data_IF_291229559383
#
_entry.id   IF_291229559383
#
_cell.length_a   1.000
_cell.length_b   1.000
_cell.length_c   1.000
_cell.angle_alpha   90.00
_cell.angle_beta   90.00
_cell.angle_gamma   90.00
#
_symmetry.space_group_name_H-M   'P 1'
#
loop_
_entity.id
_entity.type
_entity.pdbx_description
1 polymer ?
#
# COMPACT_ATOMS: atom_id res chain seq x y z
N UNK A 1 33.74 55.94 -6.96
CA UNK A 1 32.23 55.89 -7.28
C UNK A 1 32.21 54.64 -7.42
N UNK A 2 31.09 54.31 -6.00
CA UNK A 2 30.48 53.25 -5.93
C UNK A 2 29.62 52.45 -6.80
N UNK A 3 29.89 50.75 -7.44
CA UNK A 3 29.33 50.48 -8.51
C UNK A 3 27.76 50.47 -8.12
N UNK A 4 26.84 50.48 -8.97
CA UNK A 4 25.61 50.41 -8.98
C UNK A 4 24.89 49.13 -8.78
N UNK A 5 24.01 48.83 -7.58
CA UNK A 5 23.73 47.70 -6.85
C UNK A 5 22.61 46.97 -8.57
N UNK A 6 22.94 45.80 -8.52
CA UNK A 6 22.75 44.64 -9.37
C UNK A 6 21.40 43.76 -9.20
N UNK A 7 20.54 43.30 -10.08
CA UNK A 7 19.27 42.73 -9.56
C UNK A 7 19.87 41.35 -8.99
N UNK A 8 20.96 41.22 -9.06
CA UNK A 8 21.68 40.13 -8.81
C UNK A 8 22.18 40.14 -7.49
N UNK A 9 22.45 41.18 -6.67
CA UNK A 9 22.90 41.61 -5.67
C UNK A 9 21.53 41.51 -4.66
N UNK A 10 20.37 41.91 -5.22
CA UNK A 10 19.22 41.29 -4.59
C UNK A 10 18.39 40.18 -4.13
N UNK A 11 18.58 39.10 -5.72
CA UNK A 11 18.22 37.83 -5.15
C UNK A 11 19.66 37.09 -4.66
N UNK A 12 18.94 37.30 -2.85
CA UNK A 12 19.87 35.93 -1.79
C UNK A 12 19.51 34.57 -2.65
N UNK A 13 20.42 33.70 -3.46
CA UNK A 13 20.15 32.61 -3.57
C UNK A 13 20.50 31.51 -2.45
N UNK A 14 20.51 32.24 -0.84
CA UNK A 14 20.43 31.03 0.39
C UNK A 14 18.97 31.24 0.41
N UNK A 15 18.41 32.51 0.02
CA UNK A 15 17.02 32.65 0.37
C UNK A 15 16.04 32.04 -0.93
N UNK A 16 16.34 31.02 -1.93
CA UNK A 16 16.00 30.64 -2.96
C UNK A 16 16.02 29.04 -2.66
N UNK A 17 14.76 28.74 -2.08
CA UNK A 17 14.64 27.75 -1.50
C UNK A 17 14.21 26.61 -2.45
N UNK A 18 15.28 25.87 -2.72
CA UNK A 18 15.43 24.86 -3.59
C UNK A 18 14.12 23.48 -2.95
N UNK A 19 13.36 23.97 -3.83
CA UNK A 19 11.57 22.99 -3.41
C UNK A 19 11.91 22.12 -4.22
N UNK A 20 12.84 21.63 -5.11
CA UNK A 20 12.74 20.59 -5.60
C UNK A 20 13.56 19.30 -4.35
N UNK A 21 15.05 19.95 -3.87
CA UNK A 21 15.39 19.06 -3.07
C UNK A 21 14.43 18.82 -1.55
N UNK A 22 13.40 20.12 -1.24
CA UNK A 22 12.21 20.11 -0.33
C UNK A 22 11.38 18.99 -0.24
N UNK A 23 10.99 19.19 -1.72
CA UNK A 23 9.98 17.97 -1.60
C UNK A 23 10.51 16.24 -2.17
N UNK A 24 11.29 16.41 -2.74
CA UNK A 24 12.60 15.12 -2.57
C UNK A 24 12.66 14.76 -1.11
N UNK A 25 12.97 15.43 -0.07
CA UNK A 25 13.14 15.07 0.97
C UNK A 25 12.17 14.74 1.98
N UNK A 26 10.77 15.90 1.62
CA UNK A 26 9.78 15.10 1.92
C UNK A 26 8.93 13.81 1.75
N UNK A 27 9.16 13.41 0.25
CA UNK A 27 8.71 12.69 -0.06
C UNK A 27 9.76 10.89 0.48
N UNK A 28 10.89 10.75 0.23
CA UNK A 28 11.67 10.44 1.07
C UNK A 28 11.27 9.95 2.55
N UNK A 29 11.01 11.20 3.64
CA UNK A 29 10.19 11.03 4.78
C UNK A 29 8.97 10.11 4.71
N UNK A 30 8.36 10.60 4.01
CA UNK A 30 7.18 9.47 3.48
C UNK A 30 7.21 7.93 3.85
N UNK A 31 8.09 7.51 3.46
CA UNK A 31 8.71 6.10 3.29
C UNK A 31 9.34 5.96 4.04
N UNK A 32 9.94 6.45 5.69
CA UNK A 32 10.00 5.84 7.24
C UNK A 32 9.28 4.90 7.17
N UNK A 33 10.00 3.95 8.29
CA UNK A 33 9.95 2.59 8.87
C UNK A 33 8.17 3.09 9.52
N UNK A 34 8.58 4.11 10.71
CA UNK A 34 7.61 4.46 11.19
C UNK A 34 6.57 4.74 10.62
N UNK A 35 6.10 5.62 9.24
CA UNK A 35 5.60 6.06 8.13
C UNK A 35 4.34 4.76 7.78
N UNK A 36 5.27 3.55 7.40
CA UNK A 36 4.91 1.98 6.75
C UNK A 36 4.76 1.69 7.95
N UNK A 37 5.01 1.35 9.00
CA UNK A 37 4.24 0.49 10.24
C UNK A 37 3.15 1.24 10.88
N UNK A 38 3.14 2.40 10.82
CA UNK A 38 1.36 3.17 10.48
C UNK A 38 0.47 2.74 9.42
N UNK A 39 0.79 2.93 8.54
CA UNK A 39 -0.14 2.45 7.56
C UNK A 39 -0.19 0.81 7.82
N UNK A 40 0.46 -0.35 7.70
CA UNK A 40 0.19 -1.24 7.75
C UNK A 40 -0.85 -1.49 8.99
N UNK A 41 -0.73 -0.69 10.48
CA UNK A 41 -1.46 -0.78 11.16
C UNK A 41 -2.82 -0.39 10.92
N UNK A 42 -3.01 0.92 10.36
CA UNK A 42 -4.39 1.42 9.79
C UNK A 42 -5.06 0.69 8.73
N UNK A 43 -4.55 0.53 8.32
CA UNK A 43 -4.98 -0.64 7.05
C UNK A 43 -5.69 -2.63 7.78
N UNK A 44 -4.78 -2.48 8.64
CA UNK A 44 -4.98 -3.82 9.03
C UNK A 44 -6.83 -3.60 10.19
N UNK A 45 -6.51 -2.82 10.54
CA UNK A 45 -7.86 -1.93 11.32
C UNK A 45 -9.08 -1.69 10.79
N UNK A 46 -8.54 -1.27 9.21
CA UNK A 46 -9.92 -0.67 8.01
C UNK A 46 -10.13 -2.35 7.30
N UNK A 47 -8.98 -3.55 7.55
CA UNK A 47 -9.74 -4.79 6.80
C UNK A 47 -10.29 -5.52 7.65
N UNK A 48 -10.31 -5.19 8.96
CA UNK A 48 -10.99 -5.72 9.64
C UNK A 48 -12.41 -5.33 10.20
N UNK A 49 -12.78 -3.98 10.09
CA UNK A 49 -14.35 -3.01 9.76
C UNK A 49 -14.41 -3.69 8.66
N UNK A 50 -14.10 -3.56 7.44
CA UNK A 50 -14.97 -3.95 6.58
C UNK A 50 -15.70 -5.00 6.64
N UNK A 51 -14.55 -6.36 6.64
CA UNK A 51 -14.71 -7.90 7.01
C UNK A 51 -15.70 -7.86 8.42
N UNK A 52 -16.17 -7.32 9.22
CA UNK A 52 -17.00 -6.81 10.07
C UNK A 52 -18.89 -6.30 9.81
N UNK A 53 -18.29 -5.25 8.55
CA UNK A 53 -19.67 -4.35 7.99
C UNK A 53 -20.36 -5.36 7.09
N UNK A 54 -19.65 -6.14 6.43
CA UNK A 54 -20.10 -7.07 5.48
C UNK A 54 -20.35 -9.10 5.40
N UNK A 55 -20.01 -9.10 6.86
CA UNK A 55 -19.77 -10.40 7.71
C UNK A 55 -19.10 -11.20 6.30
N UNK A 56 -18.36 -11.06 6.31
CA UNK A 56 -17.27 -11.98 5.62
C UNK A 56 -16.30 -12.03 6.06
N UNK A 57 -15.42 -13.55 5.71
CA UNK A 57 -14.38 -13.79 6.34
C UNK A 57 -12.96 -13.42 5.44
N UNK A 58 -12.15 -13.22 6.36
CA UNK A 58 -10.70 -12.46 5.59
C UNK A 58 -9.71 -13.82 5.34
N UNK A 59 -9.33 -13.63 4.21
CA UNK A 59 -8.63 -14.40 3.37
C UNK A 59 -7.58 -13.55 3.10
N UNK A 60 -6.04 -13.57 3.50
CA UNK A 60 -4.86 -13.23 3.21
C UNK A 60 -4.72 -13.64 1.96
N UNK A 61 -3.93 -12.73 0.90
CA UNK A 61 -3.23 -12.95 0.15
C UNK A 61 -1.46 -13.49 0.53
N UNK A 62 -1.24 -13.74 0.24
CA UNK A 62 0.43 -14.27 0.64
C UNK A 62 1.22 -13.74 0.12
N UNK A 63 1.07 -13.05 -0.94
CA UNK A 63 1.89 -11.95 -1.73
C UNK A 63 2.26 -10.64 -0.37
N UNK A 64 1.34 -10.19 -0.03
CA UNK A 64 1.13 -8.77 0.98
C UNK A 64 0.43 -8.79 2.02
N UNK A 65 -0.87 -9.35 1.76
CA UNK A 65 -1.94 -9.43 2.42
C UNK A 65 -2.04 -10.32 3.66
N UNK A 66 -1.10 -10.78 4.18
CA UNK A 66 -0.84 -11.58 5.54
C UNK A 66 -0.33 -10.16 6.56
N UNK A 67 0.20 -9.16 5.86
CA UNK A 67 0.53 -8.44 6.61
C UNK A 67 -0.49 -7.50 7.57
N UNK A 68 -1.61 -7.22 7.09
CA UNK A 68 -2.74 -6.30 7.54
C UNK A 68 -4.11 -7.24 7.79
N UNK A 69 -3.71 -8.54 8.17
CA UNK A 69 -4.85 -9.34 8.96
C UNK A 69 -4.29 -10.53 9.84
N UNK A 70 -5.00 -9.41 11.50
CA UNK A 70 -4.26 -10.37 12.67
C UNK A 70 -4.73 -12.08 12.65
N UNK A 71 -3.65 -12.75 13.56
CA UNK A 71 -3.54 -14.02 13.17
C UNK A 71 -5.22 -14.84 13.71
N UNK A 72 -5.87 -14.39 14.81
CA UNK A 72 -7.06 -14.81 15.24
C UNK A 72 -8.14 -14.47 14.06
N UNK A 73 -7.91 -13.51 13.08
CA UNK A 73 -9.04 -13.19 11.87
C UNK A 73 -9.04 -13.81 10.53
N UNK A 74 -7.74 -14.77 10.99
CA UNK A 74 -7.40 -15.00 9.37
C UNK A 74 -7.80 -16.47 9.13
N UNK A 75 -9.03 -16.79 7.94
CA UNK A 75 -9.90 -17.55 8.11
C UNK A 75 -9.16 -18.58 7.05
N UNK A 76 -8.48 -18.09 5.67
CA UNK A 76 -7.57 -18.52 5.13
C UNK A 76 -6.63 -17.77 4.60
N UNK A 77 -6.11 -18.36 3.53
CA UNK A 77 -4.29 -17.54 2.52
C UNK A 77 -4.98 -18.24 1.27
N UNK A 78 -4.70 -17.18 0.37
CA UNK A 78 -4.65 -17.38 -0.82
C UNK A 78 -3.02 -16.62 -1.72
N UNK A 79 -2.62 -17.10 -3.18
CA UNK A 79 -1.68 -16.74 -3.66
C UNK A 79 -2.24 -16.31 -4.93
N UNK A 80 -2.78 -15.28 -4.70
CA UNK A 80 -2.68 -14.50 -6.36
C UNK A 80 -1.91 -13.50 -6.93
N UNK A 81 -1.44 -13.74 -8.00
CA UNK A 81 -0.94 -12.86 -8.63
C UNK A 81 -1.19 -11.85 -9.45
N UNK A 82 -0.74 -10.34 -9.49
CA UNK A 82 -2.14 -9.25 -10.42
C UNK A 82 -2.26 -9.69 -11.47
N UNK A 83 -1.80 -10.74 -12.73
CA UNK A 83 -2.41 -11.90 -13.60
C UNK A 83 -3.57 -12.78 -13.69
N UNK A 84 -3.36 -12.70 -12.20
CA UNK A 84 -4.30 -13.80 -12.14
C UNK A 84 -6.35 -13.40 -12.68
N UNK A 85 -6.38 -12.09 -12.44
CA UNK A 85 -7.45 -11.78 -12.76
C UNK A 85 -8.04 -10.37 -13.81
N UNK A 86 -6.84 -10.29 -14.90
CA UNK A 86 -6.97 -9.38 -16.28
C UNK A 86 -7.62 -9.84 -17.23
N UNK A 87 -8.43 -9.28 -17.50
CA UNK A 87 -9.83 -9.56 -18.77
C UNK A 87 -8.75 -9.97 -19.70
N UNK A 88 -9.19 -10.83 -20.02
CA UNK A 88 -8.58 -12.05 -21.58
C UNK A 88 -7.71 -12.90 -21.45
N UNK A 89 -6.46 -12.95 -19.81
CA UNK A 89 -5.43 -13.58 -19.62
C UNK A 89 -5.82 -14.31 -18.30
N UNK A 90 -7.10 -15.20 -18.64
CA UNK A 90 -7.16 -16.35 -17.59
C UNK A 90 -6.17 -17.23 -17.35
N UNK A 91 -5.13 -17.09 -16.97
CA UNK A 91 -3.78 -17.76 -17.33
C UNK A 91 -3.66 -18.29 -15.59
N UNK A 92 -4.49 -18.95 -15.58
CA UNK A 92 -4.79 -19.90 -13.99
C UNK A 92 -3.54 -20.74 -13.99
N UNK A 93 -3.04 -20.65 -12.54
CA UNK A 93 -1.72 -21.51 -12.15
C UNK A 93 -2.31 -22.61 -11.78
N UNK A 94 -2.13 -23.10 -12.25
CA UNK A 94 -2.29 -25.07 -12.38
C UNK A 94 -1.45 -25.42 -11.40
N UNK A 95 -0.22 -24.82 -10.88
CA UNK A 95 0.32 -25.34 -9.15
C UNK A 95 -0.01 -24.56 -8.32
N UNK A 96 -0.76 -23.06 -8.71
CA UNK A 96 -0.84 -22.51 -7.27
C UNK A 96 -3.07 -22.04 -7.19
N UNK A 97 -3.39 -23.16 -7.70
CA UNK A 97 -4.78 -23.04 -7.63
C UNK A 97 -6.22 -22.03 -7.01
N UNK A 98 -5.42 -21.67 -5.93
CA UNK A 98 -6.30 -21.63 -4.72
C UNK A 98 -7.78 -22.12 -4.04
N UNK A 99 -7.73 -23.25 -4.66
CA UNK A 99 -9.17 -24.26 -4.48
C UNK A 99 -9.78 -24.02 -3.11
N UNK A 100 -8.51 -24.20 -2.15
CA UNK A 100 -9.27 -23.90 -0.52
C UNK A 100 -10.22 -22.82 -0.27
N UNK A 101 -10.22 -21.56 -1.12
CA UNK A 101 -11.12 -20.83 -0.93
C UNK A 101 -12.58 -20.80 -1.32
N UNK A 102 -12.55 -22.26 -2.60
CA UNK A 102 -13.80 -22.25 -2.88
C UNK A 102 -14.71 -23.02 -1.57
N UNK A 103 -13.97 -24.00 -0.65
CA UNK A 103 -14.37 -24.33 0.48
C UNK A 103 -15.52 -23.20 1.26
N UNK A 104 -14.19 -21.99 1.65
CA UNK A 104 -14.75 -20.83 2.58
C UNK A 104 -15.60 -20.56 1.85
N UNK A 105 -16.00 -20.20 0.43
CA UNK A 105 -17.39 -19.41 -0.53
C UNK A 105 -18.43 -20.34 -0.21
N UNK A 106 -18.36 -21.43 -0.16
CA UNK A 106 -19.73 -23.04 -0.13
C UNK A 106 -20.23 -22.36 1.30
N UNK A 107 -19.15 -22.41 2.28
CA UNK A 107 -19.82 -22.08 3.63
C UNK A 107 -20.08 -20.64 4.04
N UNK A 108 -19.95 -19.44 3.28
CA UNK A 108 -20.23 -18.19 3.18
C UNK A 108 -21.35 -17.80 2.72
N UNK A 109 -22.36 -18.61 1.87
CA UNK A 109 -23.31 -18.06 1.30
C UNK A 109 -23.01 -17.49 -0.24
N UNK A 110 -21.76 -17.97 -0.84
CA UNK A 110 -20.98 -17.51 -2.19
C UNK A 110 -20.41 -16.16 -1.93
#
# INVERSE_FOLDING_TARGET
MSKPIQTSDIIFPELSTDFSTTLSTLKRATLSISNRLRSISDDAEFVCAVADAYRRPLVANERCGSWYIPLERKAASAYFKSTDGHTGEWSFSLRRLNIQVLELVGVNDG
#
